data_IF_784116033526
#
_entry.id   IF_784116033526
#
_cell.length_a   1.000
_cell.length_b   1.000
_cell.length_c   1.000
_cell.angle_alpha   90.00
_cell.angle_beta   90.00
_cell.angle_gamma   90.00
#
_symmetry.space_group_name_H-M   'P 1'
#
loop_
_entity.id
_entity.type
_entity.pdbx_description
1 polymer ?
#
# COMPACT_ATOMS: atom_id res chain seq x y z
N UNK A 1 -30.81 -11.25 -18.08
CA UNK A 1 -30.08 -11.23 -16.90
C UNK A 1 -28.83 -10.12 -17.69
N UNK A 2 -28.79 -9.25 -17.27
CA UNK A 2 -27.60 -7.90 -17.75
C UNK A 2 -26.57 -8.21 -16.71
N UNK A 3 -25.46 -8.35 -16.80
CA UNK A 3 -24.61 -8.61 -16.60
C UNK A 3 -23.39 -6.61 -16.50
N UNK A 4 -22.74 -6.83 -15.55
CA UNK A 4 -22.09 -5.30 -15.78
C UNK A 4 -21.72 -5.04 -14.68
N UNK A 5 -20.81 -3.34 -14.80
CA UNK A 5 -21.16 -2.73 -13.28
C UNK A 5 -22.06 -2.07 -12.96
N UNK A 6 -22.25 -1.30 -12.08
CA UNK A 6 -23.70 -0.60 -11.82
C UNK A 6 -23.17 0.20 -10.38
N UNK A 7 -24.05 1.67 -10.44
CA UNK A 7 -23.94 2.14 -9.03
C UNK A 7 -25.32 1.89 -8.46
N UNK A 8 -25.84 1.43 -7.56
CA UNK A 8 -26.80 1.94 -7.03
C UNK A 8 -27.05 2.52 -5.56
N UNK A 9 -28.01 3.36 -5.75
CA UNK A 9 -28.93 4.70 -4.88
C UNK A 9 -30.23 3.69 -4.27
N UNK A 10 -29.83 4.12 -2.46
CA UNK A 10 -30.78 3.59 -1.89
C UNK A 10 -31.07 3.65 -0.26
N UNK A 11 -31.94 2.94 0.20
CA UNK A 11 -31.75 3.07 1.40
C UNK A 11 -31.37 2.24 2.08
N UNK A 12 -30.18 2.69 3.23
CA UNK A 12 -30.06 0.73 4.17
C UNK A 12 -30.86 1.06 5.42
N UNK A 13 -31.30 0.07 5.94
CA UNK A 13 -31.23 -0.23 6.97
C UNK A 13 -30.59 -1.06 7.81
N UNK A 14 -29.50 -0.32 8.35
CA UNK A 14 -28.49 -1.21 9.76
C UNK A 14 -28.59 -2.09 10.86
N UNK A 15 -30.10 -2.25 11.06
CA UNK A 15 -30.18 -2.88 12.33
C UNK A 15 -30.66 -4.59 11.43
N UNK A 16 -31.35 -3.87 10.25
CA UNK A 16 -32.07 -5.26 9.14
C UNK A 16 -30.48 -5.61 8.56
N UNK A 17 -29.38 -5.26 8.67
CA UNK A 17 -28.60 -5.32 7.26
C UNK A 17 -28.89 -5.31 5.96
N UNK A 18 -30.04 -4.53 5.76
CA UNK A 18 -30.47 -4.92 4.66
C UNK A 18 -30.53 -3.17 4.11
N UNK A 19 -29.97 -3.33 2.67
CA UNK A 19 -30.06 -2.94 1.72
C UNK A 19 -31.09 -2.16 0.47
N UNK A 20 -31.68 -1.12 0.13
CA UNK A 20 -32.88 -1.28 -0.52
C UNK A 20 -32.48 -0.05 -1.77
N UNK A 21 -32.64 -1.01 -3.15
CA UNK A 21 -32.17 -0.11 -3.80
C UNK A 21 -33.26 0.44 -4.59
N UNK A 22 -33.35 1.81 -4.75
CA UNK A 22 -34.03 2.56 -5.44
C UNK A 22 -33.83 3.20 -6.83
N UNK A 23 -32.48 3.34 -7.18
CA UNK A 23 -32.16 3.48 -8.47
C UNK A 23 -30.87 2.60 -8.94
N UNK A 24 -30.44 2.58 -10.10
CA UNK A 24 -29.12 1.30 -10.49
C UNK A 24 -29.02 1.87 -11.89
N UNK A 25 -27.78 2.45 -11.81
CA UNK A 25 -27.46 2.35 -13.08
C UNK A 25 -26.52 2.25 -13.57
N UNK A 26 -26.03 2.46 -14.58
CA UNK A 26 -24.53 1.71 -15.49
C UNK A 26 -23.21 2.36 -15.14
N UNK A 27 -22.14 1.59 -14.15
CA UNK A 27 -21.15 2.67 -14.11
C UNK A 27 -20.69 3.64 -14.43
N UNK A 28 -20.54 3.34 -16.18
CA UNK A 28 -20.37 4.63 -17.10
C UNK A 28 -20.76 5.74 -17.57
N UNK A 29 -22.24 5.85 -16.49
CA UNK A 29 -22.69 6.96 -16.23
C UNK A 29 -22.39 7.68 -15.35
N UNK A 30 -21.77 7.08 -14.36
CA UNK A 30 -21.57 7.75 -12.96
C UNK A 30 -20.27 8.41 -13.31
N UNK A 31 -19.91 9.76 -12.84
CA UNK A 31 -18.70 10.42 -13.08
C UNK A 31 -17.53 9.55 -12.56
N UNK A 32 -16.21 9.30 -12.79
CA UNK A 32 -15.42 8.72 -12.36
C UNK A 32 -15.30 9.37 -11.07
N UNK A 33 -15.01 8.90 -10.06
CA UNK A 33 -14.84 9.51 -8.91
C UNK A 33 -13.32 9.80 -9.00
N UNK A 34 -12.95 11.18 -8.49
CA UNK A 34 -11.77 12.24 -8.47
C UNK A 34 -10.77 10.93 -7.73
N UNK A 35 -9.77 10.88 -8.77
CA UNK A 35 -8.48 10.03 -7.84
C UNK A 35 -8.45 10.32 -6.63
N UNK A 36 -8.40 9.25 -6.21
CA UNK A 36 -7.74 8.82 -4.49
C UNK A 36 -6.32 9.37 -4.15
N UNK A 37 -6.14 10.79 -3.08
CA UNK A 37 -4.71 10.78 -3.09
C UNK A 37 -3.93 9.71 -2.86
N UNK A 38 -4.40 8.37 -2.38
CA UNK A 38 -3.64 7.11 -2.56
C UNK A 38 -3.24 6.92 -4.03
N UNK A 39 -3.46 7.38 -4.87
CA UNK A 39 -2.75 7.24 -6.31
C UNK A 39 -1.67 8.03 -6.67
N UNK A 40 -1.27 8.72 -5.96
CA UNK A 40 0.17 9.34 -6.25
C UNK A 40 1.35 8.70 -5.48
N UNK A 41 2.46 8.05 -6.57
CA UNK A 41 3.31 7.27 -6.19
C UNK A 41 4.21 7.41 -5.12
N UNK A 42 4.21 6.68 -3.81
CA UNK A 42 5.12 6.35 -2.77
C UNK A 42 6.35 6.79 -3.36
N UNK A 43 7.00 7.91 -2.99
CA UNK A 43 8.20 8.35 -3.53
C UNK A 43 9.66 7.91 -2.33
N UNK A 44 11.08 7.95 -2.65
CA UNK A 44 11.61 7.54 -1.78
C UNK A 44 11.58 8.83 -0.38
N UNK A 45 11.27 8.31 0.69
CA UNK A 45 11.63 9.76 1.84
C UNK A 45 13.16 9.34 2.26
N UNK A 46 14.13 9.18 1.94
CA UNK A 46 15.47 9.20 1.77
C UNK A 46 15.99 10.45 1.42
N UNK A 47 16.65 11.14 1.54
CA UNK A 47 17.44 12.59 1.09
C UNK A 47 18.34 12.06 -0.19
N UNK A 48 18.07 12.82 -1.35
CA UNK A 48 19.01 11.99 -2.71
C UNK A 48 20.72 11.98 -1.88
N UNK A 49 21.74 11.54 -2.20
CA UNK A 49 22.48 10.85 -1.48
C UNK A 49 23.75 12.50 -2.48
N UNK A 50 25.02 11.67 -1.65
CA UNK A 50 25.67 12.37 -2.26
C UNK A 50 26.42 12.10 -4.28
N UNK A 51 26.35 12.88 -5.15
CA UNK A 51 26.23 12.34 -6.07
C UNK A 51 25.05 11.59 -6.85
N UNK A 52 23.85 11.99 -6.58
CA UNK A 52 22.37 11.12 -6.69
C UNK A 52 22.44 9.65 -6.75
N UNK A 53 21.20 8.99 -6.75
CA UNK A 53 20.60 7.54 -6.62
C UNK A 53 21.28 7.31 -7.70
N UNK A 54 22.00 6.02 -7.72
CA UNK A 54 22.84 4.82 -8.90
C UNK A 54 23.14 3.88 -8.10
N UNK A 55 23.16 3.27 -8.90
CA UNK A 55 23.97 1.72 -8.65
C UNK A 55 25.62 2.14 -7.93
N UNK A 56 25.72 1.31 -7.08
CA UNK A 56 26.58 1.23 -6.47
C UNK A 56 27.45 -0.17 -6.26
N UNK A 57 26.64 -1.26 -7.10
CA UNK A 57 27.81 -2.91 -7.39
C UNK A 57 27.00 -3.10 -8.56
N UNK A 58 27.69 -2.92 -9.96
CA UNK A 58 26.50 -3.22 -11.15
C UNK A 58 26.79 -4.76 -11.11
N UNK A 59 27.80 -5.64 -10.30
CA UNK A 59 27.24 -7.34 -10.28
C UNK A 59 26.72 -7.38 -9.58
N UNK A 60 25.86 -6.93 -8.39
CA UNK A 60 24.51 -7.30 -7.61
C UNK A 60 23.36 -6.29 -7.99
N UNK A 61 23.09 -6.04 -9.31
CA UNK A 61 22.06 -5.21 -10.04
C UNK A 61 21.31 -6.07 -11.13
N UNK A 62 21.39 -7.21 -10.79
CA UNK A 62 20.44 -8.23 -11.53
C UNK A 62 18.69 -8.53 -11.32
N UNK A 63 17.61 -8.56 -11.99
CA UNK A 63 16.39 -8.65 -10.94
C UNK A 63 16.11 -9.61 -10.35
N UNK A 64 17.26 -10.88 -10.30
CA UNK A 64 17.74 -11.81 -9.23
C UNK A 64 17.83 -11.49 -8.11
N UNK A 65 18.78 -10.54 -8.09
CA UNK A 65 19.19 -9.54 -6.51
C UNK A 65 18.73 -8.88 -6.70
N UNK A 66 17.13 -7.96 -7.33
CA UNK A 66 16.52 -7.48 -6.36
C UNK A 66 15.29 -8.27 -6.12
N UNK A 67 15.25 -9.59 -6.35
CA UNK A 67 13.93 -10.61 -6.15
C UNK A 67 15.00 -10.48 -4.45
N UNK A 68 16.33 -11.22 -4.85
CA UNK A 68 16.67 -12.16 -3.27
C UNK A 68 16.78 -10.63 -1.95
N UNK A 69 17.10 -9.76 -2.34
CA UNK A 69 17.06 -8.03 -1.58
C UNK A 69 15.77 -8.05 -0.85
N UNK A 70 14.70 -7.92 -1.36
CA UNK A 70 13.63 -7.94 -0.96
C UNK A 70 12.96 -8.61 -0.55
N UNK A 71 13.22 -9.92 -0.45
CA UNK A 71 13.03 -11.32 -0.45
C UNK A 71 14.02 -11.52 1.29
N UNK A 72 15.25 -11.00 1.39
CA UNK A 72 15.89 -10.63 2.41
C UNK A 72 15.56 -9.11 3.45
N UNK A 73 14.81 -8.61 2.76
CA UNK A 73 14.36 -7.33 3.34
C UNK A 73 12.94 -7.77 4.51
N UNK A 74 12.42 -8.70 4.15
CA UNK A 74 10.78 -8.81 5.31
C UNK A 74 11.64 -9.75 5.83
N UNK A 75 13.21 -10.18 5.81
CA UNK A 75 13.15 -11.06 6.97
C UNK A 75 13.99 -10.32 7.91
N UNK A 76 14.47 -8.97 7.66
CA UNK A 76 15.09 -8.25 9.05
C UNK A 76 14.17 -7.93 10.30
N UNK A 77 15.33 -8.14 11.45
CA UNK A 77 14.58 -7.55 12.59
C UNK A 77 13.52 -6.09 12.46
N UNK A 78 12.08 -6.34 12.85
CA UNK A 78 11.66 -5.13 12.58
C UNK A 78 11.02 -4.67 11.63
N UNK A 79 11.39 -5.37 10.66
CA UNK A 79 10.33 -5.31 9.28
C UNK A 79 9.46 -4.50 9.29
N UNK A 80 8.63 -3.62 8.67
CA UNK A 80 7.52 -3.02 8.10
C UNK A 80 7.10 -2.47 7.10
N UNK A 81 7.69 -2.50 5.88
CA UNK A 81 7.08 -2.57 4.32
C UNK A 81 8.14 -1.92 3.48
N UNK A 82 8.58 -2.72 2.30
CA UNK A 82 9.23 -2.03 1.48
C UNK A 82 8.39 -2.22 0.11
N UNK A 83 8.72 -0.89 -0.39
CA UNK A 83 8.32 -0.81 -1.86
C UNK A 83 9.17 -0.09 -2.60
N UNK A 84 8.66 0.64 -4.10
CA UNK A 84 9.60 0.68 -5.09
C UNK A 84 9.19 2.04 -5.58
N UNK A 85 10.75 2.47 -6.15
CA UNK A 85 10.52 3.91 -6.68
C UNK A 85 10.71 3.69 -8.21
N UNK A 86 10.14 4.39 -8.63
CA UNK A 86 10.48 4.21 -10.43
C UNK A 86 10.51 5.58 -10.92
N UNK A 87 10.29 6.65 -10.48
CA UNK A 87 10.00 7.78 -10.70
C UNK A 87 11.89 8.50 -12.04
N UNK A 88 12.75 7.65 -11.46
CA UNK A 88 13.88 7.76 -12.16
C UNK A 88 14.27 6.97 -13.52
N UNK A 89 13.06 6.12 -13.45
CA UNK A 89 13.04 5.18 -14.33
C UNK A 89 12.80 5.76 -15.92
N UNK A 90 13.54 6.06 -17.19
CA UNK A 90 13.59 6.73 -18.20
C UNK A 90 12.09 6.37 -18.81
N UNK A 91 11.64 5.20 -18.62
CA UNK A 91 10.47 4.50 -19.36
C UNK A 91 9.41 4.95 -18.60
N UNK A 92 9.42 5.34 -17.47
CA UNK A 92 8.20 5.69 -16.46
C UNK A 92 7.03 6.38 -17.46
N UNK A 93 7.24 7.44 -18.41
CA UNK A 93 5.93 7.99 -18.46
C UNK A 93 5.92 7.43 -20.27
N UNK A 94 6.53 6.56 -20.34
CA UNK A 94 6.30 5.70 -21.83
C UNK A 94 4.40 4.63 -21.86
N UNK A 95 4.20 4.68 -23.10
CA UNK A 95 3.35 3.51 -22.92
C UNK A 95 3.49 2.33 -22.45
N UNK A 96 2.98 1.54 -21.61
CA UNK A 96 3.36 0.39 -20.47
C UNK A 96 3.09 -0.75 -21.45
N UNK A 97 2.44 -0.77 -22.32
CA UNK A 97 1.93 -2.21 -23.63
C UNK A 97 2.56 -2.18 -24.42
N UNK A 98 3.73 -1.29 -24.88
CA UNK A 98 4.78 -1.42 -25.56
C UNK A 98 5.50 -2.43 -24.73
N UNK A 99 5.96 -3.81 -25.49
CA UNK A 99 7.10 -4.97 -24.87
C UNK A 99 8.18 -4.50 -25.08
N UNK A 100 9.11 -3.60 -25.45
CA UNK A 100 10.21 -2.64 -25.19
C UNK A 100 10.01 -1.77 -23.91
N UNK A 101 8.92 -0.75 -23.75
CA UNK A 101 9.03 -0.09 -22.46
C UNK A 101 8.40 -1.35 -21.33
N UNK A 102 8.19 -2.19 -21.03
CA UNK A 102 7.63 -2.64 -20.24
C UNK A 102 8.63 -3.66 -19.41
N UNK A 103 9.86 -4.14 -20.82
CA UNK A 103 11.05 -4.58 -20.19
C UNK A 103 12.29 -3.25 -19.53
N UNK A 104 12.23 -2.43 -19.87
CA UNK A 104 12.57 -1.42 -19.15
C UNK A 104 12.37 -0.81 -17.80
N UNK A 105 10.76 -0.96 -18.02
CA UNK A 105 10.61 -0.33 -16.26
C UNK A 105 10.56 -1.36 -15.12
N UNK A 106 10.68 -2.74 -15.63
CA UNK A 106 11.21 -3.75 -15.09
C UNK A 106 12.80 -3.90 -14.94
N UNK A 107 14.04 -3.12 -15.57
CA UNK A 107 14.86 -2.97 -15.31
C UNK A 107 15.49 -1.93 -14.25
N UNK A 108 15.74 -2.89 -12.95
CA UNK A 108 16.46 -3.29 -11.45
C UNK A 108 17.48 -1.89 -11.36
N UNK A 109 18.07 -1.34 -12.16
CA UNK A 109 18.93 -0.46 -12.11
C UNK A 109 18.48 1.19 -12.12
N UNK A 110 17.19 1.00 -12.50
CA UNK A 110 16.45 2.54 -12.08
C UNK A 110 15.14 2.22 -11.02
N UNK A 111 15.52 1.54 -10.26
CA UNK A 111 14.53 1.28 -9.53
C UNK A 111 15.50 1.26 -7.58
N UNK A 112 14.55 2.60 -7.06
CA UNK A 112 14.87 2.67 -5.63
C UNK A 112 14.07 1.88 -4.67
N UNK A 113 15.28 0.90 -3.73
CA UNK A 113 14.40 0.35 -2.94
C UNK A 113 14.43 0.86 -1.80
N UNK A 114 12.61 0.87 -1.18
CA UNK A 114 12.45 1.45 -0.24
C UNK A 114 12.21 0.34 1.07
N UNK A 115 12.73 0.62 2.25
CA UNK A 115 12.54 -0.58 3.37
C UNK A 115 12.67 0.07 4.34
N UNK A 116 11.63 0.40 4.99
CA UNK A 116 10.52 0.88 6.39
C UNK A 116 10.98 -0.13 7.78
N UNK A 117 11.76 0.41 8.26
CA UNK A 117 12.18 -0.70 9.98
C UNK A 117 11.94 -0.18 11.49
N UNK A 118 11.31 -0.72 12.41
CA UNK A 118 11.54 -0.51 13.40
C UNK A 118 12.59 -0.38 14.13
N UNK A 119 13.37 -1.08 13.84
CA UNK A 119 14.56 -1.41 14.19
C UNK A 119 15.92 -0.52 13.75
N UNK A 120 17.07 -0.58 13.86
CA UNK A 120 17.82 -0.04 13.45
C UNK A 120 18.06 -0.14 12.21
N UNK A 121 17.75 1.09 11.15
CA UNK A 121 18.00 1.56 9.73
C UNK A 121 19.17 1.06 9.40
N UNK A 122 20.79 1.62 9.77
CA UNK A 122 21.87 1.23 9.70
C UNK A 122 21.88 0.08 9.41
N UNK A 123 21.85 -0.86 10.73
CA UNK A 123 21.91 -2.40 10.69
C UNK A 123 21.14 -3.24 9.36
N UNK A 124 19.86 -2.62 9.47
CA UNK A 124 19.34 -3.14 7.98
C UNK A 124 19.65 -2.44 7.10
N UNK A 125 20.30 -1.93 6.72
CA UNK A 125 21.09 -1.39 5.54
C UNK A 125 22.00 -2.17 5.06
N UNK A 126 22.91 -2.41 6.24
CA UNK A 126 24.35 -2.62 5.89
C UNK A 126 24.08 -4.07 5.54
N UNK A 127 22.96 -4.89 6.13
CA UNK A 127 22.25 -6.43 5.92
C UNK A 127 21.75 -6.51 4.81
N UNK A 128 20.83 -5.73 4.23
CA UNK A 128 20.22 -5.58 2.59
C UNK A 128 21.90 -5.51 1.46
N UNK A 129 22.79 -4.54 1.80
CA UNK A 129 23.46 -4.09 0.59
C UNK A 129 24.81 -5.07 1.14
N UNK A 130 24.58 -6.57 1.59
CA UNK A 130 25.20 -7.51 1.72
C UNK A 130 24.83 -7.99 0.11
N UNK A 131 23.55 -7.83 -0.47
CA UNK A 131 23.11 -8.77 -1.44
C UNK A 131 22.67 -7.92 -2.48
N UNK A 132 22.60 -6.45 -2.34
CA UNK A 132 21.84 -5.37 -3.04
C UNK A 132 22.41 -4.23 -3.77
N UNK A 133 23.03 -4.40 -4.62
CA UNK A 133 23.94 -2.88 -5.45
C UNK A 133 23.41 -1.97 -6.11
N UNK A 134 22.19 -1.82 -5.74
CA UNK A 134 21.06 -0.90 -6.69
C UNK A 134 21.23 0.26 -5.82
N UNK A 135 20.13 1.08 -5.49
CA UNK A 135 19.10 2.13 -4.81
C UNK A 135 18.63 1.59 -4.29
N UNK A 136 18.74 1.72 -2.69
CA UNK A 136 18.26 1.52 -1.52
C UNK A 136 18.14 2.84 -0.43
N UNK A 137 16.75 3.03 -0.13
CA UNK A 137 16.60 3.56 1.02
C UNK A 137 16.30 2.73 2.15
N UNK A 138 16.58 3.13 3.55
CA UNK A 138 16.20 2.75 4.49
C UNK A 138 15.82 3.37 5.70
N UNK A 139 14.38 3.44 6.06
CA UNK A 139 13.64 4.30 7.11
C UNK A 139 13.31 3.65 8.33
N UNK A 140 13.00 4.69 9.39
CA UNK A 140 12.50 4.17 10.47
C UNK A 140 11.24 4.28 10.23
N UNK A 141 10.16 3.07 10.87
CA UNK A 141 9.01 2.92 10.98
C UNK A 141 8.54 3.07 12.96
N UNK A 142 7.03 3.17 12.88
CA UNK A 142 6.97 3.35 14.37
C UNK A 142 6.64 1.85 14.69
N UNK A 143 6.41 1.02 13.78
CA UNK A 143 5.46 -0.69 13.90
C UNK A 143 5.80 -1.27 12.79
N UNK A 144 6.28 -2.86 13.28
CA UNK A 144 6.21 -3.49 12.29
C UNK A 144 5.42 -4.25 11.79
N UNK A 145 5.40 -5.15 10.48
CA UNK A 145 4.40 -5.47 9.58
C UNK A 145 3.85 -6.53 10.23
N UNK A 146 4.46 -7.18 11.54
CA UNK A 146 3.41 -8.58 12.68
C UNK A 146 2.86 -8.23 13.14
N UNK A 147 3.38 -6.52 13.65
CA UNK A 147 2.25 -6.17 14.56
C UNK A 147 1.02 -5.79 14.02
N UNK A 148 1.05 -4.82 12.94
CA UNK A 148 -0.52 -4.66 12.13
C UNK A 148 -1.10 -6.25 11.74
N UNK A 149 -0.34 -6.58 10.76
CA UNK A 149 -0.81 -8.12 10.89
C UNK A 149 -1.78 -8.83 12.01
N UNK A 150 -1.21 -8.89 13.35
CA UNK A 150 -1.84 -9.20 14.58
C UNK A 150 -2.94 -8.77 14.68
N UNK A 151 -2.90 -7.02 14.27
CA UNK A 151 -3.74 -6.32 14.99
C UNK A 151 -5.17 -6.56 13.73
N UNK A 152 -5.06 -6.80 12.30
CA UNK A 152 -5.68 -6.91 11.71
C UNK A 152 -6.89 -8.25 11.66
N UNK A 153 -5.72 -9.15 12.40
CA UNK A 153 -6.37 -10.49 12.32
C UNK A 153 -7.23 -10.60 13.63
N UNK A 154 -7.20 -9.32 14.44
CA UNK A 154 -8.34 -9.74 15.84
C UNK A 154 -8.97 -9.00 15.53
N UNK A 155 -9.38 -8.00 14.37
CA UNK A 155 -10.90 -7.03 14.03
C UNK A 155 -11.43 -7.78 12.67
N UNK A 156 -10.17 -8.36 11.63
CA UNK A 156 -11.13 -8.32 10.24
C UNK A 156 -12.08 -9.59 11.05
N UNK A 157 -12.11 -10.15 11.68
CA UNK A 157 -13.45 -10.86 11.83
C UNK A 157 -14.55 -10.57 12.90
N UNK A 158 -14.50 -9.16 12.81
CA UNK A 158 -15.73 -8.22 13.65
C UNK A 158 -17.10 -8.13 12.50
N UNK A 159 -18.33 -7.88 13.47
CA UNK A 159 -19.45 -7.67 13.05
C UNK A 159 -19.57 -6.28 11.67
N UNK A 160 -20.08 -6.70 10.68
CA UNK A 160 -19.74 -5.96 9.57
C UNK A 160 -18.81 -5.78 8.49
N UNK A 161 -17.55 -6.25 9.33
CA UNK A 161 -16.40 -6.38 8.50
C UNK A 161 -16.13 -7.00 6.99
N UNK A 162 -15.85 -6.39 5.98
CA UNK A 162 -16.08 -6.93 4.63
C UNK A 162 -14.93 -7.06 4.02
N UNK A 163 -13.62 -6.38 4.41
CA UNK A 163 -12.39 -7.02 4.18
C UNK A 163 -11.34 -5.90 5.04
N UNK A 164 -10.18 -6.04 4.95
CA UNK A 164 -9.42 -5.40 5.70
C UNK A 164 -7.55 -5.58 4.85
N UNK A 165 -7.05 -4.83 5.18
CA UNK A 165 -5.57 -4.98 4.78
C UNK A 165 -4.88 -3.93 5.88
N UNK A 166 -2.95 -4.24 5.53
CA UNK A 166 -2.04 -3.19 6.26
C UNK A 166 -1.03 -2.50 5.57
N UNK A 167 -1.21 -1.00 5.66
CA UNK A 167 -0.65 -0.13 5.16
C UNK A 167 0.99 -0.07 6.18
N UNK A 168 1.61 -1.09 5.07
CA UNK A 168 2.78 -1.17 6.26
C UNK A 168 3.88 0.04 5.85
N UNK A 169 3.45 0.80 5.05
CA UNK A 169 4.26 2.46 4.72
C UNK A 169 3.53 3.39 5.41
N UNK A 170 2.28 3.75 5.93
CA UNK A 170 1.40 4.37 6.60
C UNK A 170 1.55 4.07 7.86
N UNK A 171 1.97 2.59 8.30
CA UNK A 171 2.13 2.21 9.71
C UNK A 171 0.35 1.86 10.08
N UNK A 172 -0.41 1.61 9.31
CA UNK A 172 -1.95 2.14 9.52
C UNK A 172 -2.76 0.28 9.22
N UNK A 173 -4.01 0.32 9.81
CA UNK A 173 -4.85 -1.22 9.42
C UNK A 173 -5.76 -0.45 8.48
N UNK A 174 -6.46 -1.00 7.61
CA UNK A 174 -8.10 -0.36 7.10
C UNK A 174 -8.28 -1.52 6.89
N UNK A 175 -9.96 -1.19 7.25
CA UNK A 175 -11.00 -1.89 7.31
C UNK A 175 -12.03 -1.56 6.33
N UNK A 176 -12.90 -2.24 5.45
CA UNK A 176 -13.87 -1.85 4.75
C UNK A 176 -14.86 -2.65 5.40
N UNK A 177 -16.28 -1.91 6.31
CA UNK A 177 -17.74 -2.27 6.34
C UNK A 177 -18.33 -1.66 5.64
N UNK A 178 -19.67 -2.20 5.58
CA UNK A 178 -20.71 -1.85 4.86
C UNK A 178 -21.16 -0.38 4.89
N UNK A 179 -21.04 0.47 6.25
CA UNK A 179 -21.52 1.63 6.95
C UNK A 179 -21.35 1.45 8.24
N UNK A 180 -20.60 2.95 8.18
CA UNK A 180 -20.01 3.26 9.82
C UNK A 180 -20.65 4.82 9.88
N UNK A 181 -21.08 5.09 10.61
CA UNK A 181 -22.01 6.55 11.04
C UNK A 181 -21.07 7.08 11.87
N UNK A 182 -19.88 6.53 12.09
CA UNK A 182 -18.47 6.81 13.00
C UNK A 182 -17.80 6.30 14.23
N UNK A 183 -19.21 5.60 15.10
CA UNK A 183 -19.12 4.93 16.42
C UNK A 183 -18.41 4.08 16.45
N UNK A 184 -18.00 3.14 15.03
CA UNK A 184 -16.96 2.04 14.48
C UNK A 184 -15.90 2.79 15.11
N UNK A 185 -15.29 4.05 14.38
CA UNK A 185 -13.89 4.56 13.90
C UNK A 185 -13.99 4.99 15.38
N UNK A 186 -14.42 5.28 16.17
CA UNK A 186 -14.63 6.07 17.16
C UNK A 186 -14.36 5.21 18.73
N UNK A 187 -15.08 3.61 17.85
CA UNK A 187 -14.25 2.77 19.20
C UNK A 187 -12.90 2.23 18.81
N UNK A 188 -12.53 2.05 17.67
CA UNK A 188 -11.15 1.66 17.54
C UNK A 188 -10.33 2.41 17.60
N UNK A 189 -10.28 3.86 18.02
CA UNK A 189 -9.65 4.73 17.97
C UNK A 189 -9.01 4.64 19.55
N UNK A 190 -10.13 4.67 20.48
CA UNK A 190 -10.14 4.62 22.06
C UNK A 190 -9.91 3.57 22.23
N UNK A 191 -9.83 2.15 21.68
CA UNK A 191 -8.90 1.14 21.86
C UNK A 191 -7.80 0.83 21.59
N UNK A 192 -6.94 1.02 20.41
CA UNK A 192 -5.99 1.09 19.67
C UNK A 192 -5.30 1.91 19.68
N UNK A 193 -5.74 3.72 19.45
CA UNK A 193 -5.06 4.97 19.29
C UNK A 193 -5.53 5.46 18.09
N UNK A 194 -5.94 6.71 18.36
CA UNK A 194 -6.39 7.68 17.16
C UNK A 194 -5.59 7.46 15.98
N UNK A 195 -5.89 6.95 14.87
CA UNK A 195 -5.49 6.80 13.51
C UNK A 195 -4.98 5.52 13.10
N UNK A 196 -4.68 4.61 14.04
CA UNK A 196 -3.79 3.46 13.80
C UNK A 196 -5.51 2.95 13.06
N UNK A 197 -6.38 2.28 13.50
CA UNK A 197 -6.93 1.65 12.37
C UNK A 197 -8.10 2.48 11.54
N UNK A 198 -8.47 2.57 9.97
CA UNK A 198 -9.20 3.29 9.65
C UNK A 198 -9.91 2.59 8.83
N UNK A 199 -11.42 2.71 9.44
CA UNK A 199 -12.68 2.34 9.23
C UNK A 199 -13.18 2.96 7.45
N UNK A 200 -13.51 2.32 6.57
CA UNK A 200 -14.27 2.86 5.12
C UNK A 200 -14.80 2.05 4.82
N UNK A 201 -16.05 3.03 4.98
CA UNK A 201 -17.38 2.05 4.40
C UNK A 201 -18.24 2.29 2.84
N UNK A 202 -18.51 1.18 2.68
CA UNK A 202 -18.86 0.65 1.18
C UNK A 202 -20.16 1.47 0.90
N UNK A 203 -20.59 2.04 1.54
CA UNK A 203 -22.11 2.75 1.59
C UNK A 203 -21.70 4.41 1.84
N UNK A 204 -21.60 5.27 0.97
CA UNK A 204 -21.20 6.62 1.36
C UNK A 204 -23.14 7.04 1.00
N UNK A 205 -22.94 8.78 1.79
CA UNK A 205 -23.86 9.29 1.53
C UNK A 205 -23.93 9.63 -0.07
N UNK A 206 -25.11 9.71 -0.84
CA UNK A 206 -25.41 10.54 -2.32
C UNK A 206 -25.49 11.61 -2.08
#
# INVERSE_FOLDING_TARGET
MRWGDFAVTGSYDADAGQFTPVEIVPAAEIPEPPDSPSDEPIGTPCADPDGGWRVVDESRVSLDDFHAATAHASTVEGYAASWVDMSRNPAAGADPLDPAVEAQLSDPRYTILNVAVAGDPAAAEASIRALWGGMLCVTRAERTEAELVALLQEIIDGPGVLGGGVDGIAGTVGITVVHDDGSFQEELDDRHGEGLVIVSSTLVPA
#
